data_IF_718278100777
#
_entry.id   IF_718278100777
#
_cell.length_a   1.000
_cell.length_b   1.000
_cell.length_c   1.000
_cell.angle_alpha   90.00
_cell.angle_beta   90.00
_cell.angle_gamma   90.00
#
_symmetry.space_group_name_H-M   'P 1'
#
loop_
_entity.id
_entity.type
_entity.pdbx_description
1 polymer ?
#
# COMPACT_ATOMS: atom_id res chain seq x y z
N UNK A 1 -0.21 -2.16 31.51
CA UNK A 1 -0.40 -2.93 30.41
C UNK A 1 -1.10 -2.39 29.69
N UNK A 2 -0.67 -2.05 28.54
CA UNK A 2 -1.61 -0.59 27.26
C UNK A 2 -2.17 -2.26 26.20
N UNK A 3 -3.22 -2.86 26.22
CA UNK A 3 -3.46 -3.66 25.71
C UNK A 3 -3.35 -2.90 23.95
N UNK A 4 -2.74 -3.36 23.28
CA UNK A 4 -3.00 -3.03 21.98
C UNK A 4 -4.29 -2.93 21.42
N UNK A 5 -4.51 -2.02 21.30
CA UNK A 5 -6.04 -1.27 21.11
C UNK A 5 -5.66 -2.01 19.63
N UNK A 6 -6.34 -3.07 19.02
CA UNK A 6 -6.75 -3.66 17.63
C UNK A 6 -7.45 -2.93 16.94
N UNK A 7 -8.35 -2.14 17.46
CA UNK A 7 -9.41 -1.28 16.93
C UNK A 7 -8.96 -0.06 15.93
N UNK A 8 -7.35 -0.06 15.65
CA UNK A 8 -7.19 1.19 14.66
C UNK A 8 -7.58 1.67 13.56
N UNK A 9 -7.59 2.83 13.03
CA UNK A 9 -8.11 2.91 11.88
C UNK A 9 -6.75 2.84 10.72
N UNK A 10 -5.62 3.37 11.56
CA UNK A 10 -4.63 3.11 11.16
C UNK A 10 -3.32 2.71 11.96
N UNK A 11 -2.31 1.52 12.07
CA UNK A 11 -0.94 1.10 12.25
C UNK A 11 -0.68 2.84 13.35
N UNK A 12 -0.01 2.17 14.35
CA UNK A 12 0.74 3.48 15.46
C UNK A 12 1.90 3.57 15.13
N UNK A 13 2.17 4.89 14.51
CA UNK A 13 3.64 4.98 14.27
C UNK A 13 4.19 6.16 15.18
N UNK A 14 5.53 6.14 15.61
CA UNK A 14 5.67 7.10 15.85
C UNK A 14 6.14 9.06 15.64
N UNK A 15 6.31 9.82 16.49
CA UNK A 15 6.43 11.26 15.73
C UNK A 15 7.34 11.08 15.32
N UNK A 16 7.25 12.12 13.98
CA UNK A 16 8.71 12.67 12.93
C UNK A 16 9.21 13.80 14.25
N UNK A 17 10.61 13.95 14.60
CA UNK A 17 11.28 14.90 15.37
C UNK A 17 11.93 16.33 14.48
N UNK A 18 12.02 15.59 13.20
CA UNK A 18 12.54 16.99 12.43
C UNK A 18 12.34 16.61 11.03
N UNK A 19 10.47 17.30 10.78
CA UNK A 19 10.17 17.44 9.47
C UNK A 19 10.14 18.71 9.04
N UNK A 20 11.46 18.60 7.92
CA UNK A 20 11.75 19.92 6.71
C UNK A 20 11.03 20.30 5.96
N UNK A 21 9.84 21.87 6.37
CA UNK A 21 9.49 22.24 5.30
C UNK A 21 9.58 21.67 3.83
N UNK A 22 10.79 21.49 3.39
CA UNK A 22 10.93 21.37 2.19
C UNK A 22 11.83 19.99 2.01
N UNK A 23 11.99 19.17 1.56
CA UNK A 23 12.63 17.76 1.12
C UNK A 23 14.07 18.25 0.49
N UNK A 24 14.99 17.90 0.64
CA UNK A 24 16.19 18.12 0.25
C UNK A 24 16.06 17.42 -1.20
N UNK A 25 15.68 16.31 -1.35
CA UNK A 25 15.33 15.43 -2.57
C UNK A 25 14.57 14.85 -3.17
N UNK A 26 13.87 15.33 -4.33
CA UNK A 26 12.61 15.04 -4.75
C UNK A 26 12.17 13.49 -5.15
N UNK A 27 13.11 12.88 -5.86
CA UNK A 27 13.18 10.88 -5.59
C UNK A 27 14.53 10.55 -4.60
N UNK A 28 14.01 9.63 -3.90
CA UNK A 28 14.64 8.90 -3.09
C UNK A 28 15.47 7.68 -4.03
N UNK A 29 16.37 7.26 -4.08
CA UNK A 29 16.72 5.25 -3.98
C UNK A 29 16.61 4.99 -3.11
N UNK A 30 15.90 3.46 -2.88
CA UNK A 30 16.27 2.68 -1.78
C UNK A 30 15.95 1.41 -2.22
N UNK A 31 16.16 0.14 -0.80
CA UNK A 31 15.85 -0.93 -1.72
C UNK A 31 14.83 -1.21 -0.93
N UNK A 32 13.95 -1.40 -1.41
CA UNK A 32 12.21 -1.89 -1.33
C UNK A 32 12.63 -4.02 -0.74
N UNK A 33 12.21 -3.81 0.71
CA UNK A 33 11.49 -5.04 1.66
C UNK A 33 10.38 -5.76 1.76
N UNK A 34 9.80 -6.59 1.47
CA UNK A 34 8.38 -6.98 1.73
C UNK A 34 8.41 -7.78 2.95
N UNK A 35 7.36 -8.00 3.83
CA UNK A 35 7.27 -9.09 4.40
C UNK A 35 5.45 -8.98 5.70
N UNK A 36 5.92 -9.27 6.76
CA UNK A 36 4.34 -9.78 7.45
C UNK A 36 4.52 -8.66 8.45
N UNK A 37 3.18 -8.29 8.93
CA UNK A 37 3.40 -7.15 10.18
C UNK A 37 1.91 -7.24 10.66
N UNK A 38 1.82 -7.23 12.35
CA UNK A 38 1.04 -7.68 13.10
C UNK A 38 -0.41 -7.05 12.70
N UNK A 39 -0.44 -5.65 11.91
CA UNK A 39 -1.55 -5.11 11.80
C UNK A 39 -2.35 -5.42 10.69
N UNK A 40 -1.37 -6.00 10.07
CA UNK A 40 -2.21 -6.46 9.01
C UNK A 40 -2.26 -7.64 8.93
N UNK A 41 -1.74 -8.49 9.75
CA UNK A 41 -2.53 -10.22 10.38
C UNK A 41 -3.25 -9.93 11.50
N UNK A 42 -3.80 -9.03 12.26
CA UNK A 42 -5.24 -8.34 12.71
C UNK A 42 -6.20 -7.98 11.92
N UNK A 43 -5.93 -7.03 10.81
CA UNK A 43 -6.99 -7.00 9.74
C UNK A 43 -7.39 -8.06 8.45
N UNK A 44 -6.71 -9.01 8.40
CA UNK A 44 -7.00 -10.16 8.08
C UNK A 44 -7.68 -11.10 8.55
N UNK A 45 -7.35 -11.28 9.60
CA UNK A 45 -8.19 -12.17 10.42
C UNK A 45 -9.54 -11.53 11.20
N UNK A 46 -9.65 -10.13 11.43
CA UNK A 46 -10.78 -9.94 11.88
C UNK A 46 -11.87 -8.90 10.81
N UNK A 47 -11.32 -8.72 9.37
CA UNK A 47 -12.41 -8.14 8.58
C UNK A 47 -12.13 -8.32 7.07
N UNK A 48 -12.51 -7.93 6.36
CA UNK A 48 -12.32 -7.86 4.48
C UNK A 48 -11.01 -7.37 4.52
N UNK A 49 -10.34 -7.91 3.48
CA UNK A 49 -9.15 -7.29 2.53
C UNK A 49 -9.72 -6.03 1.94
N UNK A 50 -10.74 -5.57 1.51
CA UNK A 50 -11.52 -4.55 0.85
C UNK A 50 -11.61 -3.68 1.50
N UNK A 51 -11.45 -3.56 3.05
CA UNK A 51 -11.58 -2.19 4.09
C UNK A 51 -10.34 -1.60 4.03
N UNK A 52 -10.73 -0.35 4.20
CA UNK A 52 -9.85 0.66 4.26
C UNK A 52 -8.72 0.40 5.38
N UNK A 53 -9.21 -0.17 6.89
CA UNK A 53 -8.21 -0.23 7.97
C UNK A 53 -7.15 -1.51 7.11
N UNK A 54 -7.22 -1.96 6.14
CA UNK A 54 -6.56 -2.74 5.42
C UNK A 54 -5.44 -2.34 4.51
N UNK A 55 -5.96 -1.40 3.68
CA UNK A 55 -5.28 -0.55 3.04
C UNK A 55 -4.55 -0.38 3.46
N UNK A 56 -4.99 1.13 5.03
CA UNK A 56 -4.16 1.76 5.87
C UNK A 56 -2.91 0.60 6.51
N UNK A 57 -3.32 -0.29 6.68
CA UNK A 57 -2.14 -1.83 7.08
C UNK A 57 -1.37 -2.16 6.28
N UNK A 58 -1.66 -2.35 4.57
CA UNK A 58 -0.72 -3.33 4.10
C UNK A 58 -0.47 -2.20 2.51
N UNK A 59 -0.95 -0.94 2.20
CA UNK A 59 -0.97 -0.16 1.52
C UNK A 59 -0.04 1.31 2.18
N UNK A 60 0.61 1.19 3.21
CA UNK A 60 1.45 2.04 3.78
C UNK A 60 3.23 1.12 3.63
N UNK A 61 4.11 2.32 3.00
CA UNK A 61 5.79 2.29 2.86
C UNK A 61 6.31 2.58 4.48
N UNK A 62 6.65 2.39 4.91
CA UNK A 62 7.65 2.40 6.24
C UNK A 62 8.78 2.52 6.43
N UNK A 63 9.56 4.01 6.02
CA UNK A 63 10.48 4.91 5.89
C UNK A 63 11.46 4.95 7.03
N UNK A 64 12.82 5.21 6.62
CA UNK A 64 13.27 5.66 7.69
C UNK A 64 13.34 7.28 8.17
N UNK A 65 12.96 7.84 9.54
CA UNK A 65 12.66 9.22 9.73
C UNK A 65 13.64 10.42 8.87
N UNK A 66 15.03 9.66 8.62
CA UNK A 66 15.90 10.79 7.97
C UNK A 66 15.69 10.68 6.61
N UNK A 67 15.55 9.34 5.55
CA UNK A 67 14.51 9.55 4.35
C UNK A 67 13.18 9.97 4.15
N UNK A 68 12.62 10.32 4.90
CA UNK A 68 10.83 11.21 4.99
C UNK A 68 11.90 12.13 5.40
N UNK A 69 12.46 13.30 6.01
CA UNK A 69 13.38 14.11 6.36
C UNK A 69 13.86 14.55 4.59
N UNK A 70 14.51 13.70 4.26
CA UNK A 70 15.29 14.42 2.62
C UNK A 70 13.87 14.23 1.95
N UNK A 71 12.99 13.92 1.37
CA UNK A 71 11.89 13.40 1.09
C UNK A 71 10.97 14.46 1.49
N UNK A 72 10.79 15.46 2.33
CA UNK A 72 9.83 16.17 2.94
C UNK A 72 8.06 15.69 3.04
N UNK A 73 7.98 14.37 3.44
CA UNK A 73 7.04 13.45 3.87
C UNK A 73 6.80 13.51 4.99
N UNK A 74 5.24 13.94 5.33
CA UNK A 74 4.85 13.35 7.43
C UNK A 74 4.32 12.20 6.93
N UNK A 75 4.42 11.57 8.15
CA UNK A 75 3.49 10.37 8.45
C UNK A 75 1.84 10.10 8.07
N UNK A 76 1.69 9.59 7.16
CA UNK A 76 0.31 9.23 6.02
C UNK A 76 0.34 10.37 5.26
N UNK A 77 1.01 11.12 4.57
CA UNK A 77 1.77 11.34 3.38
C UNK A 77 1.67 10.47 2.27
N UNK A 78 1.13 10.75 1.30
CA UNK A 78 1.37 9.71 0.25
C UNK A 78 2.68 9.74 -0.85
N UNK A 79 2.75 8.73 -0.98
CA UNK A 79 4.19 8.56 -1.55
C UNK A 79 4.11 7.50 -2.74
N UNK A 80 4.64 7.74 -4.58
CA UNK A 80 4.66 7.26 -5.30
C UNK A 80 5.88 6.23 -5.39
N UNK A 81 5.43 4.77 -5.24
CA UNK A 81 6.95 4.15 -5.29
C UNK A 81 7.04 3.22 -6.48
N UNK A 82 7.72 3.09 -7.29
CA UNK A 82 8.47 2.58 -8.85
C UNK A 82 9.61 2.18 -8.49
N UNK A 83 9.88 0.77 -9.40
CA UNK A 83 10.44 -0.21 -9.79
C UNK A 83 10.60 -0.43 -10.79
N UNK A 84 11.25 -1.16 -11.38
CA UNK A 84 11.04 -1.70 -12.85
C UNK A 84 10.00 -2.64 -13.32
N UNK A 85 9.70 -3.06 -12.26
CA UNK A 85 8.39 -3.98 -12.52
C UNK A 85 7.07 -3.98 -12.53
N UNK A 86 7.24 -2.15 -11.89
CA UNK A 86 5.74 -1.65 -11.84
C UNK A 86 5.85 -0.13 -10.67
N UNK A 87 4.79 0.47 -10.55
CA UNK A 87 4.50 1.43 -9.70
C UNK A 87 3.01 1.53 -8.79
N UNK A 88 2.82 1.73 -7.33
CA UNK A 88 2.68 2.09 -6.83
C UNK A 88 2.09 3.27 -5.79
N UNK A 89 1.13 4.16 -5.15
CA UNK A 89 0.93 4.89 -4.52
C UNK A 89 0.49 4.03 -2.66
N UNK A 90 1.52 4.39 -1.73
CA UNK A 90 1.65 4.24 -0.57
C UNK A 90 1.36 5.53 0.56
N UNK A 91 0.90 5.13 1.43
CA UNK A 91 0.87 5.89 2.47
C UNK A 91 2.66 6.05 3.07
N UNK A 92 3.21 6.89 3.15
CA UNK A 92 4.44 7.24 4.04
C UNK A 92 4.21 7.20 5.78
N UNK A 93 4.97 6.53 6.19
CA UNK A 93 5.16 6.35 7.27
C UNK A 93 6.53 5.93 8.26
N UNK A 94 6.33 6.79 9.60
CA UNK A 94 8.02 6.19 10.25
C UNK A 94 8.01 4.58 10.81
N UNK A 95 9.31 4.43 10.25
CA UNK A 95 9.34 2.70 10.97
C UNK A 95 9.58 2.59 12.15
N UNK A 96 8.55 1.45 12.63
CA UNK A 96 9.41 1.00 14.27
C UNK A 96 10.48 0.54 14.07
N UNK A 97 11.22 0.06 13.52
CA UNK A 97 12.67 -0.42 13.21
C UNK A 97 13.37 0.60 12.80
N UNK A 98 13.62 1.96 12.66
CA UNK A 98 14.00 2.51 12.25
C UNK A 98 15.76 2.43 13.94
N UNK A 99 16.75 2.72 13.00
CA UNK A 99 17.07 3.75 11.98
C UNK A 99 17.75 2.63 10.98
N UNK A 100 17.50 2.57 9.30
CA UNK A 100 17.78 1.38 8.32
C UNK A 100 17.71 2.76 7.30
N UNK A 101 18.21 4.29 6.88
CA UNK A 101 18.29 4.68 5.80
C UNK A 101 18.83 3.40 4.40
N UNK A 102 18.06 4.46 3.14
CA UNK A 102 18.14 3.51 2.11
C UNK A 102 17.13 2.43 1.82
N UNK A 103 16.53 2.13 3.00
CA UNK A 103 15.41 0.85 3.03
C UNK A 103 14.07 1.36 3.11
N UNK A 104 13.00 0.77 2.78
CA UNK A 104 11.72 0.74 2.60
C UNK A 104 11.30 -0.55 3.23
N UNK A 105 9.97 -0.17 3.61
CA UNK A 105 9.32 -1.78 4.14
C UNK A 105 8.13 -1.64 3.75
N UNK A 106 7.43 -2.59 2.84
CA UNK A 106 5.90 -2.68 2.88
C UNK A 106 5.56 -3.72 2.82
N UNK A 107 4.37 -4.21 3.54
CA UNK A 107 3.71 -5.35 4.09
C UNK A 107 3.43 -5.85 2.83
N UNK A 108 3.61 -7.46 2.92
CA UNK A 108 3.06 -8.54 1.23
C UNK A 108 1.71 -8.21 1.27
N UNK A 109 0.97 -7.88 -0.10
CA UNK A 109 -0.09 -7.68 0.04
C UNK A 109 -0.22 -7.06 -1.72
N UNK A 110 -1.31 -6.97 -2.53
CA UNK A 110 -1.95 -6.52 -3.41
C UNK A 110 -1.56 -5.68 -3.74
N UNK A 111 -0.67 -4.45 -3.07
CA UNK A 111 0.22 -2.92 -3.44
C UNK A 111 1.46 -3.39 -3.68
N UNK A 112 2.08 -4.53 -2.61
CA UNK A 112 3.39 -4.62 -2.78
C UNK A 112 3.47 -5.41 -3.99
N UNK A 113 2.84 -6.45 -4.34
CA UNK A 113 2.61 -7.35 -5.68
C UNK A 113 2.65 -6.11 -6.95
N UNK A 114 1.98 -5.10 -7.22
CA UNK A 114 2.71 -4.69 -8.28
C UNK A 114 3.71 -4.05 -8.87
N UNK A 115 4.78 -3.75 -7.20
CA UNK A 115 6.07 -3.44 -7.23
C UNK A 115 6.89 -4.30 -7.47
N UNK A 116 7.21 -5.39 -7.05
CA UNK A 116 7.74 -6.97 -6.83
C UNK A 116 8.51 -7.51 -8.09
N UNK A 117 9.57 -7.96 -7.86
CA UNK A 117 9.52 -8.99 -9.18
C UNK A 117 9.18 -10.10 -9.21
N UNK A 118 8.50 -10.59 -10.43
CA UNK A 118 7.97 -12.05 -10.83
C UNK A 118 8.90 -12.69 -11.27
N UNK A 119 10.50 -12.63 -11.17
CA UNK A 119 11.42 -13.72 -11.52
C UNK A 119 11.05 -14.23 -10.50
N UNK A 120 11.49 -16.15 -10.50
CA UNK A 120 12.15 -16.67 -9.33
C UNK A 120 12.90 -17.73 -9.59
N UNK A 121 14.14 -17.12 -10.00
CA UNK A 121 15.45 -17.40 -10.61
C UNK A 121 14.93 -19.66 -10.65
N UNK A 122 14.15 -19.99 -11.35
CA UNK A 122 13.70 -21.48 -11.35
C UNK A 122 13.98 -21.86 -9.80
N UNK A 123 13.23 -21.50 -9.05
CA UNK A 123 13.13 -21.84 -7.50
C UNK A 123 11.61 -21.85 -6.91
N UNK A 124 10.73 -21.38 -8.18
CA UNK A 124 9.34 -21.13 -8.12
C UNK A 124 8.73 -20.25 -7.12
N UNK A 125 9.61 -19.66 -6.34
CA UNK A 125 9.33 -18.29 -5.49
C UNK A 125 9.79 -16.98 -6.19
N UNK A 126 8.82 -16.42 -6.03
CA UNK A 126 9.13 -14.56 -6.69
C UNK A 126 10.16 -14.29 -5.83
N UNK A 127 10.94 -13.03 -6.07
CA UNK A 127 11.98 -12.40 -5.45
C UNK A 127 11.41 -10.76 -5.13
N UNK A 128 10.50 -11.20 -3.87
CA UNK A 128 9.71 -10.54 -3.43
C UNK A 128 10.27 -9.26 -2.09
N UNK A 129 12.10 -9.57 -2.07
CA UNK A 129 12.74 -8.45 -1.22
C UNK A 129 13.72 -8.52 -1.65
N UNK A 130 14.80 -7.25 -1.42
CA UNK A 130 15.77 -6.69 -1.84
C UNK A 130 15.71 -5.70 -3.24
N UNK A 131 14.88 -5.44 -3.70
CA UNK A 131 14.37 -4.87 -4.72
C UNK A 131 14.67 -3.62 -4.82
N UNK A 132 15.57 -2.89 -6.03
CA UNK A 132 15.72 -1.56 -6.13
C UNK A 132 14.96 -0.83 -6.42
N UNK A 133 14.30 0.12 -5.72
CA UNK A 133 13.27 1.26 -5.94
C UNK A 133 13.58 2.36 -6.04
N UNK A 134 12.66 3.29 -6.36
CA UNK A 134 12.51 4.88 -6.29
C UNK A 134 11.06 5.00 -6.03
N UNK A 135 11.40 6.45 -4.33
CA UNK A 135 10.20 6.68 -3.75
C UNK A 135 10.29 8.47 -4.37
N UNK A 136 8.93 8.95 -4.57
CA UNK A 136 8.57 10.36 -4.68
C UNK A 136 7.79 10.30 -4.36
N UNK A 137 7.10 12.09 -3.65
CA UNK A 137 6.14 12.86 -3.01
C UNK A 137 4.80 12.47 -4.23
N UNK A 138 3.70 12.39 -3.61
CA UNK A 138 2.84 12.35 -4.66
C UNK A 138 1.44 12.69 -3.93
N UNK A 139 0.66 13.72 -4.76
CA UNK A 139 -0.68 13.73 -4.29
C UNK A 139 -2.33 13.20 -4.86
N UNK A 140 -1.42 11.77 -5.15
CA UNK A 140 -2.39 11.14 -6.10
C UNK A 140 -2.89 10.42 -4.43
N UNK A 141 -3.81 9.60 -4.30
CA UNK A 141 -4.52 8.76 -3.41
C UNK A 141 -4.11 7.50 -2.89
N UNK A 142 -3.69 6.74 -2.03
CA UNK A 142 -3.74 5.11 -1.88
C UNK A 142 -4.59 4.51 -2.20
N UNK A 143 -4.68 3.37 -3.66
CA UNK A 143 -6.22 3.23 -3.88
C UNK A 143 -6.80 1.74 -2.93
N UNK A 144 -8.17 1.61 -2.46
CA UNK A 144 -8.98 0.84 -1.82
C UNK A 144 -8.46 -0.41 -2.83
N UNK A 145 -8.80 -1.67 -2.64
CA UNK A 145 -7.90 -3.00 -3.13
C UNK A 145 -8.76 -3.35 -4.18
N UNK A 146 -10.21 -3.19 -4.35
CA UNK A 146 -11.01 -3.27 -5.56
C UNK A 146 -10.22 -2.30 -6.26
N UNK A 147 -10.12 -1.27 -6.67
CA UNK A 147 -9.87 -0.14 -6.94
C UNK A 147 -8.61 -0.29 -7.55
N UNK A 148 -7.74 -1.09 -6.82
CA UNK A 148 -5.94 -1.07 -7.13
C UNK A 148 -6.26 -2.50 -8.49
N UNK A 149 -6.87 -3.38 -8.08
CA UNK A 149 -7.08 -4.62 -8.68
C UNK A 149 -7.86 -4.16 -10.16
N UNK A 150 -8.88 -3.24 -10.61
CA UNK A 150 -9.08 -2.43 -11.57
C UNK A 150 -7.99 -1.82 -11.83
N UNK A 151 -7.25 -1.49 -11.73
CA UNK A 151 -6.35 -0.37 -12.08
C UNK A 151 -5.06 -1.24 -12.69
N UNK A 152 -4.78 -1.96 -12.06
CA UNK A 152 -3.50 -3.16 -12.25
C UNK A 152 -3.59 -3.88 -13.31
N UNK A 153 -4.97 -4.76 -13.31
CA UNK A 153 -4.99 -5.91 -13.67
C UNK A 153 -6.32 -5.94 -14.81
N UNK A 154 -6.88 -4.25 -15.09
CA UNK A 154 -7.81 -4.26 -15.75
C UNK A 154 -9.03 -4.63 -15.55
N UNK A 155 -9.53 -5.15 -14.30
CA UNK A 155 -10.58 -6.47 -13.93
C UNK A 155 -11.88 -5.29 -13.40
N UNK A 156 -13.05 -5.44 -14.14
CA UNK A 156 -14.25 -5.12 -13.37
C UNK A 156 -14.21 -3.35 -14.80
N UNK A 157 -13.93 -3.36 -15.76
CA UNK A 157 -13.99 -2.44 -16.25
C UNK A 157 -14.17 -3.89 -18.16
N UNK A 158 -14.53 -2.49 -18.58
CA UNK A 158 -15.09 -2.63 -20.04
C UNK A 158 -14.21 -1.91 -20.71
N UNK A 159 -13.34 -0.70 -20.60
CA UNK A 159 -12.62 -0.09 -21.42
C UNK A 159 -11.58 -0.06 -20.66
N UNK A 160 -9.94 -0.38 -20.96
CA UNK A 160 -8.69 -0.45 -20.54
C UNK A 160 -8.05 0.66 -20.61
N UNK A 161 -8.23 1.73 -21.15
CA UNK A 161 -8.14 2.98 -20.93
C UNK A 161 -7.11 3.30 -19.53
N UNK A 162 -6.01 3.69 -19.68
CA UNK A 162 -5.85 4.39 -18.13
C UNK A 162 -6.32 5.78 -17.92
N UNK A 163 -6.52 6.49 -18.27
CA UNK A 163 -7.25 7.67 -18.29
C UNK A 163 -8.54 7.57 -17.75
N UNK A 164 -9.50 6.49 -18.80
CA UNK A 164 -10.60 6.24 -18.22
C UNK A 164 -10.73 5.40 -17.04
N UNK A 165 -9.97 4.78 -16.72
CA UNK A 165 -9.86 3.81 -15.34
C UNK A 165 -9.65 4.75 -14.25
N UNK A 166 -8.41 6.08 -14.22
CA UNK A 166 -8.18 6.61 -13.12
C UNK A 166 -9.01 7.08 -12.86
N UNK A 167 -9.83 7.88 -13.15
CA UNK A 167 -11.40 9.11 -13.72
C UNK A 167 -12.41 8.09 -12.90
N UNK A 168 -12.65 6.51 -12.82
CA UNK A 168 -13.93 5.96 -12.38
C UNK A 168 -14.34 6.38 -11.37
N UNK A 169 -15.35 6.09 -10.83
CA UNK A 169 -16.04 6.14 -9.34
C UNK A 169 -14.95 4.55 -8.34
N UNK A 170 -14.97 4.86 -7.02
CA UNK A 170 -14.40 3.65 -6.74
C UNK A 170 -15.65 2.76 -6.18
N UNK A 171 -14.91 1.32 -6.44
CA UNK A 171 -15.75 0.15 -5.91
C UNK A 171 -16.13 0.24 -4.57
N UNK A 172 -15.66 0.92 -3.87
CA UNK A 172 -16.00 0.69 -2.53
C UNK A 172 -15.47 -0.36 -1.84
N UNK A 173 -15.49 -0.29 -0.61
CA UNK A 173 -14.83 -1.43 0.29
C UNK A 173 -15.78 -2.89 0.49
N UNK A 174 -16.83 -3.02 -0.63
CA UNK A 174 -17.69 -4.16 -0.80
C UNK A 174 -17.08 -4.98 -1.96
N UNK A 175 -17.41 -6.76 -1.41
CA UNK A 175 -17.42 -7.31 -2.59
C UNK A 175 -17.74 -6.72 -4.21
N UNK A 176 -16.76 -6.90 -5.27
CA UNK A 176 -17.67 -6.99 -6.20
C UNK A 176 -17.58 -8.04 -7.19
N UNK A 177 -18.83 -8.42 -7.42
CA UNK A 177 -19.11 -10.14 -7.79
C UNK A 177 -19.95 -9.28 -9.63
N UNK A 178 -19.13 -10.52 -9.90
CA UNK A 178 -19.57 -10.30 -11.58
C UNK A 178 -21.13 -11.38 -11.78
N UNK A 179 -21.81 -10.46 -12.44
CA UNK A 179 -23.46 -10.85 -12.54
C UNK A 179 -24.46 -10.93 -11.39
N UNK A 180 -24.82 -10.31 -10.36
CA UNK A 180 -25.34 -9.95 -9.70
C UNK A 180 -24.91 -8.49 -8.85
N UNK A 181 -25.82 -7.39 -8.63
CA UNK A 181 -25.83 -6.07 -7.69
C UNK A 181 -25.79 -7.20 -6.02
N UNK A 182 -25.00 -6.68 -5.04
CA UNK A 182 -25.22 -6.87 -3.85
C UNK A 182 -26.81 -6.89 -3.63
N UNK A 183 -27.47 -6.06 -3.51
CA UNK A 183 -28.75 -5.67 -3.40
C UNK A 183 -29.68 -7.37 -3.86
N UNK A 184 -29.27 -7.66 -4.61
CA UNK A 184 -30.36 -8.86 -5.42
C UNK A 184 -29.55 -10.05 -4.81
N UNK A 185 -28.63 -10.40 -3.84
CA UNK A 185 -28.36 -11.46 -2.79
C UNK A 185 -28.65 -11.47 -1.76
N UNK A 186 -29.58 -10.29 -1.06
CA UNK A 186 -30.08 -10.37 0.20
C UNK A 186 -31.05 -11.13 0.20
N UNK A 187 -31.49 -11.65 -0.54
CA UNK A 187 -33.55 -12.47 -0.62
C UNK A 187 -33.19 -13.58 -0.33
N UNK A 188 -31.81 -14.67 -0.02
CA UNK A 188 -32.02 -15.71 0.59
C UNK A 188 -31.96 -16.24 1.61
N UNK A 189 -33.19 -15.85 2.14
CA UNK A 189 -33.75 -16.47 3.64
C UNK A 189 -32.53 -17.19 4.27
N UNK A 190 -31.66 -16.12 5.32
CA UNK A 190 -31.03 -17.18 6.36
C UNK A 190 -32.60 -18.00 7.86
#
# INVERSE_FOLDING_TARGET
>A
MHYANTYLERPVVGDLENVAQEGTTKVLKCMLNTGSDIYQGACKKRGSTLKEEYKNASGTCYMDPRDMVKLGVKNWDTVLVKTDYGEVVLNAAKSRDAPHEGTIFVCKGPWANTIVSHETYCCSDPTYKGIMATVEKTDRKVLLMADLMRWVYKKYVDEEDDDVVENMESLGERPVYNGRKWEELIDHDI
#
